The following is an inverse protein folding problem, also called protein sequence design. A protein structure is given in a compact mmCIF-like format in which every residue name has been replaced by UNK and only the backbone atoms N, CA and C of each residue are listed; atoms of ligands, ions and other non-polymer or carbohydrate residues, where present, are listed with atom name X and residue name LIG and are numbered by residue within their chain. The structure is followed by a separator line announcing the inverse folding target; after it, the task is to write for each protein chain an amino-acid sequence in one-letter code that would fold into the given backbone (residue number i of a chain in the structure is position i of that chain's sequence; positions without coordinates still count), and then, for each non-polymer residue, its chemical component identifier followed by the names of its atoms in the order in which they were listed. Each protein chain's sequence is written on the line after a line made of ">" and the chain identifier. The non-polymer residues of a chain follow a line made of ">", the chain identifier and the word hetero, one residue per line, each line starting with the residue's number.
data_IF_313667865328
#
_entry.id   IF_313667865328
#
_cell.length_a   1.000
_cell.length_b   1.000
_cell.length_c   1.000
_cell.angle_alpha   90.00
_cell.angle_beta   90.00
_cell.angle_gamma   90.00
#
_symmetry.space_group_name_H-M   'P 1'
#
loop_
_entity.id
_entity.type
_entity.pdbx_description
1 polymer ?
#
# COMPACT_ATOMS: atom_id res chain seq x y z
N UNK A 1 41.36 0.10 -5.56
CA UNK A 1 40.27 -0.87 -6.47
C UNK A 1 38.89 -1.10 -5.75
N UNK A 2 38.06 -0.96 -5.60
CA UNK A 2 36.61 -0.97 -5.07
C UNK A 2 35.38 -1.58 -5.92
N UNK A 3 35.36 -2.88 -5.83
CA UNK A 3 34.36 -3.65 -6.53
C UNK A 3 32.95 -3.20 -6.89
N UNK A 4 32.99 -2.58 -7.54
CA UNK A 4 31.67 -2.23 -8.18
C UNK A 4 30.71 -3.17 -7.66
N UNK A 5 29.18 -2.87 -7.00
CA UNK A 5 28.16 -3.30 -6.65
C UNK A 5 27.65 -3.55 -8.26
N UNK A 6 27.51 -4.89 -8.56
CA UNK A 6 26.48 -4.87 -9.57
C UNK A 6 24.93 -4.95 -9.21
N UNK A 7 24.82 -3.66 -8.94
CA UNK A 7 23.96 -3.11 -9.13
C UNK A 7 23.13 -3.13 -10.31
N UNK A 8 22.27 -4.44 -10.26
CA UNK A 8 21.00 -4.96 -11.02
C UNK A 8 20.16 -3.79 -10.59
N UNK A 9 19.54 -2.54 -12.01
CA UNK A 9 18.63 -1.80 -11.48
C UNK A 9 17.19 -2.54 -10.71
N UNK A 10 17.08 -2.36 -9.40
CA UNK A 10 16.54 -2.95 -8.23
C UNK A 10 15.39 -1.97 -8.52
N UNK A 11 14.44 -2.50 -8.61
CA UNK A 11 13.19 -1.68 -8.11
C UNK A 11 13.05 -1.46 -6.89
N UNK A 12 12.47 -0.31 -6.66
CA UNK A 12 11.81 0.12 -5.16
C UNK A 12 11.11 -0.83 -4.12
N UNK A 13 11.86 -0.76 -3.21
CA UNK A 13 10.96 -1.82 -2.18
C UNK A 13 9.02 -1.29 -1.99
N UNK A 14 8.66 0.30 -2.54
CA UNK A 14 7.74 0.37 -2.78
C UNK A 14 7.12 -0.30 -3.66
N UNK A 15 7.70 -0.25 -4.94
CA UNK A 15 7.54 -0.67 -6.37
C UNK A 15 7.21 -2.04 -5.94
N UNK A 16 8.03 -3.16 -5.30
CA UNK A 16 8.00 -4.21 -5.39
C UNK A 16 6.76 -4.98 -4.49
N UNK A 17 6.36 -3.92 -3.54
CA UNK A 17 4.94 -3.75 -2.82
C UNK A 17 4.03 -3.64 -3.14
N UNK A 18 3.68 -2.54 -4.50
CA UNK A 18 2.69 -2.47 -5.54
C UNK A 18 2.76 -3.14 -5.88
N UNK A 19 3.52 -4.09 -6.91
CA UNK A 19 3.31 -5.46 -7.95
C UNK A 19 2.82 -6.69 -6.77
N UNK A 20 2.91 -6.31 -5.36
CA UNK A 20 2.33 -7.50 -4.65
C UNK A 20 0.81 -7.30 -4.39
N UNK A 21 0.85 -6.20 -3.77
CA UNK A 21 -0.86 -5.33 -4.28
C UNK A 21 -1.49 -5.78 -4.99
N UNK A 22 -0.93 -5.88 -6.23
CA UNK A 22 -1.64 -5.51 -7.35
C UNK A 22 -2.19 -7.21 -7.75
N UNK A 23 -1.11 -8.09 -7.19
CA UNK A 23 -0.82 -9.53 -7.70
C UNK A 23 -2.44 -9.79 -6.59
N UNK A 24 -2.10 -10.00 -5.52
CA UNK A 24 -3.43 -10.35 -4.51
C UNK A 24 -4.72 -9.92 -5.05
N UNK A 25 -4.80 -8.26 -5.18
CA UNK A 25 -6.17 -7.99 -5.80
C UNK A 25 -6.65 -8.72 -7.16
N UNK A 26 -5.53 -8.76 -8.21
CA UNK A 26 -5.88 -9.47 -9.24
C UNK A 26 -6.19 -10.57 -9.44
N UNK A 27 -5.51 -11.17 -8.17
CA UNK A 27 -6.31 -12.69 -7.93
C UNK A 27 -7.65 -13.44 -7.47
N UNK A 28 -8.43 -12.15 -6.46
CA UNK A 28 -9.18 -11.70 -5.54
C UNK A 28 -9.92 -11.87 -6.14
N UNK A 29 -10.01 -10.57 -7.68
CA UNK A 29 -11.00 -9.86 -8.16
C UNK A 29 -11.30 -11.52 -9.40
N UNK A 30 -10.24 -12.20 -9.84
CA UNK A 30 -10.47 -13.65 -10.71
C UNK A 30 -11.07 -14.28 -9.94
N UNK A 31 -10.49 -14.90 -8.35
CA UNK A 31 -11.79 -15.42 -7.62
C UNK A 31 -12.77 -15.54 -7.73
N UNK A 32 -13.88 -13.85 -7.31
CA UNK A 32 -14.86 -13.21 -7.20
C UNK A 32 -15.25 -13.54 -8.49
N UNK A 33 -14.91 -13.07 -9.54
CA UNK A 33 -15.77 -13.35 -11.21
C UNK A 33 -15.94 -14.78 -11.47
N UNK A 34 -14.82 -15.63 -11.10
CA UNK A 34 -15.23 -17.19 -11.19
C UNK A 34 -16.23 -18.11 -10.66
N UNK A 35 -16.02 -17.97 -9.34
CA UNK A 35 -16.32 -18.64 -8.02
C UNK A 35 -17.60 -17.90 -7.26
N UNK A 36 -17.65 -16.79 -7.45
CA UNK A 36 -18.67 -15.95 -6.70
C UNK A 36 -18.59 -15.28 -5.78
N UNK A 37 -17.79 -16.25 -5.02
CA UNK A 37 -17.26 -16.08 -3.60
C UNK A 37 -15.50 -16.19 -3.26
N UNK A 38 -14.64 -15.91 -2.20
CA UNK A 38 -13.39 -16.40 -1.77
C UNK A 38 -13.38 -17.49 -1.23
N UNK A 39 -12.45 -18.44 -1.29
CA UNK A 39 -12.23 -19.64 -0.54
C UNK A 39 -12.19 -19.41 0.98
N UNK A 40 -13.17 -20.60 1.66
CA UNK A 40 -13.17 -20.55 2.89
C UNK A 40 -11.81 -20.43 3.67
N UNK A 41 -11.64 -19.87 5.01
CA UNK A 41 -10.27 -19.94 5.70
C UNK A 41 -9.54 -18.84 5.08
N UNK A 42 -10.13 -18.21 4.07
CA UNK A 42 -9.09 -17.04 3.78
C UNK A 42 -10.11 -16.28 5.01
N UNK A 43 -9.78 -15.61 5.76
CA UNK A 43 -9.92 -14.80 6.79
C UNK A 43 -10.20 -13.21 6.08
N UNK A 44 -11.73 -13.56 5.74
CA UNK A 44 -12.14 -12.20 4.85
C UNK A 44 -12.09 -11.00 6.06
N UNK A 45 -11.08 -10.73 6.26
CA UNK A 45 -10.36 -8.90 6.82
C UNK A 45 -10.71 -8.02 5.24
N UNK A 46 -11.71 -7.36 4.94
CA UNK A 46 -11.91 -6.96 3.85
C UNK A 46 -10.54 -6.62 3.01
N UNK A 47 -10.13 -7.76 1.91
CA UNK A 47 -9.25 -7.12 0.89
C UNK A 47 -9.18 -5.98 0.61
N UNK A 48 -10.27 -5.52 0.31
CA UNK A 48 -10.05 -3.91 -0.17
C UNK A 48 -9.62 -3.00 0.88
N UNK A 49 -10.19 -3.03 2.03
CA UNK A 49 -9.53 -2.42 3.30
C UNK A 49 -8.19 -2.55 3.79
N UNK A 50 -7.63 -3.80 3.67
CA UNK A 50 -5.78 -4.10 3.88
C UNK A 50 -5.54 -3.66 2.44
N UNK A 51 -5.90 -3.60 1.48
CA UNK A 51 -4.82 -3.14 0.29
C UNK A 51 -4.77 -1.77 0.86
N UNK A 52 -5.66 -0.73 0.89
CA UNK A 52 -6.38 0.78 1.37
C UNK A 52 -5.26 0.98 2.42
N UNK A 53 -5.25 0.18 3.21
CA UNK A 53 -4.07 0.78 4.62
C UNK A 53 -2.90 0.31 4.13
N UNK A 54 -2.46 -0.86 3.86
CA UNK A 54 -1.06 -0.84 3.12
C UNK A 54 -0.68 0.22 2.61
N UNK A 55 -1.10 0.07 1.28
CA UNK A 55 -0.64 1.00 -0.06
C UNK A 55 -1.00 2.55 0.70
N UNK A 56 -1.64 3.10 2.26
CA UNK A 56 -1.38 4.18 2.71
C UNK A 56 -0.06 4.50 3.36
N UNK A 57 0.08 3.19 5.07
CA UNK A 57 0.94 3.42 5.39
C UNK A 57 2.51 3.40 4.94
N UNK A 58 2.42 2.51 3.72
CA UNK A 58 3.68 2.67 2.67
C UNK A 58 3.42 3.73 1.89
N UNK A 59 2.91 4.59 2.31
CA UNK A 59 2.86 5.92 1.26
C UNK A 59 2.63 5.89 -0.50
N UNK A 60 2.40 4.61 -0.78
CA UNK A 60 2.65 4.31 -2.54
C UNK A 60 2.00 4.95 -3.49
N UNK A 61 1.10 6.39 -2.97
CA UNK A 61 0.82 6.79 -3.59
C UNK A 61 2.05 7.54 -5.16
N UNK A 62 1.74 7.84 -6.27
CA UNK A 62 3.30 8.41 -7.03
C UNK A 62 2.88 9.82 -6.52
N UNK A 63 4.55 9.74 -6.72
CA UNK A 63 5.04 11.16 -6.75
C UNK A 63 5.91 11.65 -7.98
N UNK A 64 6.47 12.92 -7.90
CA UNK A 64 7.21 13.22 -9.60
C UNK A 64 8.45 12.80 -9.92
N UNK A 65 8.99 12.02 -8.24
CA UNK A 65 10.78 11.35 -8.27
C UNK A 65 10.16 9.44 -9.22
N UNK A 66 8.67 9.36 -8.94
CA UNK A 66 8.33 7.94 -9.52
C UNK A 66 8.29 7.70 -10.68
N UNK A 67 8.55 6.53 -11.54
CA UNK A 67 8.42 6.15 -13.35
C UNK A 67 7.31 5.99 -13.79
N UNK A 68 7.01 6.32 -14.95
CA UNK A 68 5.28 6.35 -15.12
C UNK A 68 4.87 4.47 -14.77
N UNK A 69 6.02 3.92 -14.86
CA UNK A 69 4.87 2.63 -14.69
C UNK A 69 5.03 1.89 -13.10
N UNK A 70 5.67 3.08 -12.17
CA UNK A 70 5.25 3.05 -11.13
C UNK A 70 3.70 3.25 -10.63
N UNK A 71 3.41 4.59 -11.47
CA UNK A 71 1.92 5.54 -11.32
C UNK A 71 0.97 4.56 -11.81
N UNK A 72 1.33 3.69 -13.08
CA UNK A 72 0.05 2.65 -13.35
C UNK A 72 0.03 1.39 -12.37
N UNK A 73 0.98 0.95 -11.43
CA UNK A 73 0.61 0.00 -11.40
C UNK A 73 0.18 0.50 -9.60
N UNK A 74 0.56 1.49 -9.12
CA UNK A 74 0.01 2.34 -8.12
C UNK A 74 -1.71 3.05 -8.46
N UNK A 75 -2.05 3.17 -9.57
CA UNK A 75 -3.36 3.21 -10.15
C UNK A 75 -4.02 1.78 -10.42
N UNK A 76 -3.49 0.97 -11.29
CA UNK A 76 -3.65 -0.48 -10.79
C UNK A 76 -4.48 -1.08 -9.57
N UNK A 77 -3.70 -1.17 -8.67
CA UNK A 77 -3.86 -1.32 -7.35
C UNK A 77 -5.32 -0.43 -6.75
N UNK A 78 -5.22 0.93 -7.02
CA UNK A 78 -6.03 1.28 -6.23
C UNK A 78 -8.02 1.45 -7.30
N UNK A 79 -7.20 1.00 -8.28
CA UNK A 79 -8.52 0.61 -9.11
C UNK A 79 -9.50 -1.05 -8.55
N UNK A 80 -8.20 -1.48 -8.92
CA UNK A 80 -9.00 -3.37 -8.54
C UNK A 80 -9.60 -3.11 -6.87
N UNK A 81 -9.16 -2.11 -6.21
CA UNK A 81 -9.46 -2.88 -4.80
C UNK A 81 -10.24 -1.90 -4.70
N UNK A 82 -10.97 -1.11 -5.37
CA UNK A 82 -12.05 -0.37 -5.18
C UNK A 82 -12.81 -0.43 -6.19
N UNK A 83 -12.47 -1.51 -7.23
CA UNK A 83 -13.52 -2.33 -8.09
C UNK A 83 -14.08 -4.12 -7.22
N UNK A 84 -13.71 -4.02 -6.19
CA UNK A 84 -13.60 -5.45 -5.39
C UNK A 84 -14.75 -4.58 -3.97
N UNK A 85 -14.15 -3.85 -3.20
CA UNK A 85 -14.90 -2.73 -2.17
C UNK A 85 -14.31 -1.59 -2.35
N UNK A 86 -15.35 -0.61 -2.67
CA UNK A 86 -14.42 0.87 -2.58
C UNK A 86 -14.95 1.38 -1.23
N UNK A 87 -16.18 1.16 -0.63
CA UNK A 87 -15.69 1.43 1.14
C UNK A 87 -14.57 0.99 1.82
N UNK A 88 -14.80 -0.29 1.81
CA UNK A 88 -13.96 -0.73 2.82
C UNK A 88 -12.21 -0.49 2.03
N UNK A 89 -12.10 -0.14 0.69
CA UNK A 89 -10.48 0.34 0.23
C UNK A 89 -10.61 2.14 0.77
N UNK A 90 -11.46 2.46 1.03
CA UNK A 90 -11.53 3.78 1.90
C UNK A 90 -11.51 4.02 3.10
N UNK A 91 -12.14 3.03 3.49
CA UNK A 91 -12.19 2.93 5.31
C UNK A 91 -10.78 2.37 5.67
N UNK A 92 -9.79 1.37 5.06
CA UNK A 92 -8.33 0.83 4.80
C UNK A 92 -7.28 2.40 5.03
N UNK A 93 -7.55 3.11 4.08
CA UNK A 93 -6.84 4.59 3.73
C UNK A 93 -7.23 5.57 4.62
N UNK A 94 -8.04 5.81 5.67
CA UNK A 94 -8.54 6.46 6.45
C UNK A 94 -8.06 6.04 7.77
N UNK A 95 -8.50 4.72 7.96
CA UNK A 95 -7.73 4.09 9.00
C UNK A 95 -6.15 4.38 9.38
N UNK A 96 -4.92 4.35 8.44
CA UNK A 96 -3.77 4.05 8.04
C UNK A 96 -3.63 6.47 7.77
N UNK A 97 -4.19 6.90 7.42
CA UNK A 97 -3.82 8.09 7.81
C UNK A 97 -4.18 8.56 9.08
N UNK A 98 -5.16 7.95 9.65
CA UNK A 98 -5.57 8.27 10.95
C UNK A 98 -4.27 7.81 12.06
N UNK A 99 -3.48 6.39 11.53
CA UNK A 99 -2.54 6.08 12.64
C UNK A 99 -1.06 6.99 12.33
N UNK A 100 -0.81 7.26 11.11
CA UNK A 100 0.16 8.47 10.71
C UNK A 100 -0.06 9.56 11.16
N UNK A 101 -1.22 10.50 11.46
CA UNK A 101 -1.31 11.32 12.31
C UNK A 101 -0.89 11.23 13.67
N UNK A 102 -1.32 10.64 14.64
CA UNK A 102 -0.54 10.29 15.66
C UNK A 102 0.78 9.68 16.01
N UNK A 103 1.44 9.42 14.93
CA UNK A 103 2.83 9.32 14.66
C UNK A 103 3.78 10.33 14.42
N UNK A 104 3.13 11.35 13.56
CA UNK A 104 3.59 12.42 13.90
C UNK A 104 3.42 13.32 14.83
N UNK A 105 2.16 13.85 15.97
CA UNK A 105 1.93 13.78 16.69
C UNK A 105 2.45 13.59 17.95
N UNK A 106 3.54 12.44 17.94
CA UNK A 106 3.94 11.97 19.01
C UNK A 106 5.63 12.38 18.89
N UNK A 107 6.05 12.87 17.68
CA UNK A 107 7.65 13.20 17.17
C UNK A 107 7.65 14.58 17.41
N UNK A 108 6.30 15.56 17.72
CA UNK A 108 6.49 17.22 17.59
C UNK A 108 6.47 17.50 19.08
N UNK A 109 5.98 16.07 19.58
CA UNK A 109 5.89 16.47 21.64
C UNK A 109 7.20 16.56 22.14
N UNK A 110 8.02 15.88 21.54
CA UNK A 110 9.62 15.67 22.56
C UNK A 110 10.84 16.69 22.64
N UNK A 111 10.16 18.32 22.09
CA UNK A 111 11.18 19.13 21.91
C UNK A 111 10.90 20.36 22.78
N UNK A 112 10.56 20.11 24.05
CA UNK A 112 10.09 20.89 25.24
C UNK A 112 10.40 20.32 26.80
N UNK A 113 12.01 20.77 27.11
CA UNK A 113 12.51 21.19 28.61
C UNK A 113 14.02 20.54 28.71
N UNK A 114 15.18 21.07 28.29
CA UNK A 114 16.28 21.53 28.55
C UNK A 114 16.22 22.50 29.46
N UNK A 115 16.14 22.65 30.72
CA UNK A 115 16.48 24.25 31.79
C UNK A 115 18.04 24.32 31.86
N UNK A 116 18.79 25.68 31.42
CA UNK A 116 20.02 25.82 31.65
C UNK A 116 20.42 26.10 33.07
#
# INVERSE_FOLDING_TARGET
>A
MIPERNERPGYSAEFWWLIHLESELMMTAVYLRVFGSLPEGKATTDIAYWAGYEYTIQRLEPRSVHSARYADVAASVRAMAAGIDEKDWLSGCQQAEFELSLTDDEETGQEFTRPD
#
